data_IF_257681688474
#
_entry.id   IF_257681688474
#
_cell.length_a   1.000
_cell.length_b   1.000
_cell.length_c   1.000
_cell.angle_alpha   90.00
_cell.angle_beta   90.00
_cell.angle_gamma   90.00
#
_symmetry.space_group_name_H-M   'P 1'
#
loop_
_entity.id
_entity.type
_entity.pdbx_description
1 polymer ?
#
# COMPACT_ATOMS: atom_id res chain seq x y z
N UNK A 1 -9.03 -11.45 -13.42
CA UNK A 1 -8.30 -11.06 -13.96
C UNK A 1 -7.15 -11.90 -14.16
N UNK A 2 -5.93 -12.22 -15.08
CA UNK A 2 -4.69 -12.62 -15.39
C UNK A 2 -3.85 -11.86 -15.59
N UNK A 3 -2.61 -11.62 -14.96
CA UNK A 3 -1.66 -10.79 -15.99
C UNK A 3 -1.22 -11.53 -17.14
N UNK A 4 -0.76 -10.93 -18.47
CA UNK A 4 -0.09 -11.18 -19.45
C UNK A 4 1.61 -11.47 -19.18
N UNK A 5 2.04 -12.11 -19.93
CA UNK A 5 3.29 -12.51 -19.91
C UNK A 5 4.84 -11.20 -19.93
N UNK A 6 3.87 -10.46 -20.86
CA UNK A 6 4.33 -8.88 -21.01
C UNK A 6 4.07 -8.27 -19.64
N UNK A 7 3.05 -7.97 -19.01
CA UNK A 7 3.04 -7.45 -17.68
C UNK A 7 3.58 -8.20 -16.75
N UNK A 8 4.01 -9.57 -16.23
CA UNK A 8 4.79 -10.12 -15.59
C UNK A 8 6.28 -9.63 -16.05
N UNK A 9 6.72 -9.70 -17.15
CA UNK A 9 8.22 -9.16 -17.60
C UNK A 9 8.18 -7.70 -17.02
N UNK A 10 7.09 -6.61 -17.21
CA UNK A 10 7.69 -5.23 -17.08
C UNK A 10 7.45 -5.31 -15.56
N UNK A 11 6.91 -6.12 -14.89
CA UNK A 11 6.67 -6.08 -13.03
C UNK A 11 7.95 -6.22 -12.73
N UNK A 12 8.90 -7.46 -13.29
CA UNK A 12 9.53 -7.93 -13.06
C UNK A 12 11.02 -6.81 -13.00
N UNK A 13 11.03 -6.36 -14.32
CA UNK A 13 12.03 -5.53 -14.78
C UNK A 13 12.15 -4.38 -14.17
N UNK A 14 10.86 -3.31 -14.21
CA UNK A 14 10.73 -2.17 -13.55
C UNK A 14 10.23 -2.24 -12.23
N UNK A 15 10.05 -2.97 -11.70
CA UNK A 15 9.42 -3.23 -10.09
C UNK A 15 8.19 -3.11 -9.92
N UNK A 16 7.11 -2.52 -10.87
CA UNK A 16 5.88 -2.30 -10.86
C UNK A 16 5.22 -2.61 -12.23
N UNK A 17 3.58 -2.39 -12.03
CA UNK A 17 3.10 -2.71 -13.02
C UNK A 17 1.73 -1.92 -12.75
N UNK A 18 1.34 -0.94 -14.07
CA UNK A 18 0.01 -0.32 -13.91
C UNK A 18 -1.19 -1.23 -14.44
N UNK A 19 -2.25 -0.97 -14.38
CA UNK A 19 -3.59 -1.78 -14.80
C UNK A 19 -4.58 -0.76 -14.43
N UNK A 20 -4.66 -0.08 -15.61
CA UNK A 20 -5.61 1.12 -16.00
C UNK A 20 -7.18 1.10 -15.83
N UNK A 21 -7.51 -0.56 -15.04
CA UNK A 21 -8.73 -0.39 -14.86
C UNK A 21 -8.66 -2.00 -14.67
N UNK A 22 -9.17 -1.88 -12.57
CA UNK A 22 -9.02 -2.80 -11.61
C UNK A 22 -10.22 -2.96 -11.19
N UNK A 23 -10.70 -1.90 -10.24
CA UNK A 23 -11.87 -1.98 -9.79
C UNK A 23 -13.07 -1.17 -10.91
N UNK A 24 -14.33 -1.86 -10.28
CA UNK A 24 -15.52 -1.62 -11.17
C UNK A 24 -16.41 0.07 -10.61
N UNK A 25 -16.90 0.44 -11.26
CA UNK A 25 -17.53 2.18 -11.05
C UNK A 25 -17.97 1.95 -9.60
N UNK A 26 -18.82 1.12 -9.24
CA UNK A 26 -19.45 0.71 -8.19
C UNK A 26 -19.01 0.63 -6.76
N UNK A 27 -17.55 0.16 -7.14
CA UNK A 27 -16.52 -0.22 -5.93
C UNK A 27 -15.97 1.13 -5.84
N UNK A 28 -15.89 1.70 -6.40
CA UNK A 28 -15.15 3.12 -6.55
C UNK A 28 -16.02 3.82 -5.77
N UNK A 29 -16.93 4.25 -6.18
CA UNK A 29 -18.23 4.86 -5.32
C UNK A 29 -18.54 4.76 -4.17
N UNK A 30 -18.49 3.08 -3.75
CA UNK A 30 -18.77 2.73 -2.56
C UNK A 30 -17.48 3.11 -1.46
N UNK A 31 -16.24 2.39 -2.15
CA UNK A 31 -14.92 3.44 -1.40
C UNK A 31 -15.07 4.87 -0.93
N UNK A 32 -15.58 5.71 -1.59
CA UNK A 32 -15.05 6.93 -1.71
C UNK A 32 -16.03 7.57 -0.51
N UNK A 33 -17.66 7.14 -0.49
CA UNK A 33 -18.74 7.33 0.25
C UNK A 33 -18.20 6.48 2.12
N UNK A 34 -16.92 5.33 2.24
CA UNK A 34 -16.79 5.13 3.54
C UNK A 34 -15.56 6.03 3.94
N UNK A 35 -14.92 6.41 2.79
CA UNK A 35 -13.78 7.17 3.26
C UNK A 35 -14.31 8.58 3.62
N UNK A 36 -15.12 9.08 3.31
CA UNK A 36 -15.62 10.42 4.19
C UNK A 36 -16.06 9.83 5.49
N UNK A 37 -16.47 8.77 5.75
CA UNK A 37 -17.34 8.23 7.30
C UNK A 37 -15.86 7.91 7.60
N UNK A 38 -14.89 7.25 7.40
CA UNK A 38 -13.69 6.42 8.36
C UNK A 38 -13.20 7.82 8.18
N UNK A 39 -12.49 8.49 7.31
CA UNK A 39 -12.26 10.00 8.28
C UNK A 39 -13.15 10.83 9.10
N UNK A 40 -14.03 10.86 8.87
CA UNK A 40 -15.08 11.46 10.24
C UNK A 40 -14.85 10.39 11.40
N UNK A 41 -14.04 9.67 11.28
CA UNK A 41 -13.97 8.62 12.53
C UNK A 41 -15.47 7.86 13.14
N UNK A 42 -16.10 7.52 12.15
CA UNK A 42 -17.47 6.57 11.83
C UNK A 42 -16.73 5.35 11.84
N UNK A 43 -16.44 4.77 12.68
CA UNK A 43 -16.14 3.14 12.55
C UNK A 43 -17.13 2.29 12.89
N UNK A 44 -17.65 1.40 11.70
CA UNK A 44 -18.86 0.16 11.42
C UNK A 44 -18.85 -0.71 12.22
N UNK A 45 -17.99 -0.84 12.26
CA UNK A 45 -17.56 -2.42 13.24
C UNK A 45 -17.36 -1.94 14.82
N UNK A 46 -17.56 -0.33 15.00
CA UNK A 46 -17.04 -0.18 16.70
C UNK A 46 -15.46 -0.39 16.09
N UNK A 47 -14.50 -0.86 15.57
CA UNK A 47 -12.86 -1.03 15.82
C UNK A 47 -12.30 0.01 15.45
N UNK A 48 -11.51 0.41 15.92
CA UNK A 48 -10.61 1.28 15.53
C UNK A 48 -9.48 0.87 14.67
N UNK A 49 -8.92 1.85 13.62
CA UNK A 49 -7.72 1.22 13.06
C UNK A 49 -6.88 1.31 13.65
N UNK A 50 -5.71 0.27 13.35
CA UNK A 50 -4.21 -0.02 13.80
C UNK A 50 -3.68 1.56 14.32
N UNK A 51 -3.28 2.13 12.90
CA UNK A 51 -3.25 3.77 12.87
C UNK A 51 -3.87 4.90 12.52
N UNK A 52 -4.01 5.55 13.30
CA UNK A 52 -4.76 7.15 12.69
C UNK A 52 -3.73 8.22 12.78
N UNK A 53 -3.35 8.14 11.13
CA UNK A 53 -2.58 9.82 11.11
C UNK A 53 -3.16 10.75 11.03
N UNK A 54 -4.47 10.73 11.32
CA UNK A 54 -5.36 12.07 11.29
C UNK A 54 -6.46 12.70 12.19
N UNK A 55 -6.58 13.63 12.57
CA UNK A 55 -7.77 13.77 13.67
C UNK A 55 -8.81 14.89 13.32
N UNK A 56 -10.05 14.79 13.21
CA UNK A 56 -10.53 15.54 12.49
C UNK A 56 -10.81 17.13 13.56
N UNK A 57 -10.92 18.05 12.81
CA UNK A 57 -10.36 19.22 13.29
C UNK A 57 -8.97 20.48 14.23
N UNK A 58 -8.50 19.07 14.15
CA UNK A 58 -7.01 19.02 14.80
C UNK A 58 -5.91 18.82 13.81
N UNK A 59 -5.62 18.12 12.89
CA UNK A 59 -5.02 17.75 11.87
C UNK A 59 -5.03 18.90 10.44
N UNK A 60 -4.17 19.80 10.58
CA UNK A 60 -4.10 20.57 9.39
C UNK A 60 -4.60 20.43 8.23
N UNK A 61 -5.64 21.23 7.74
CA UNK A 61 -6.16 21.01 6.08
C UNK A 61 -5.53 20.24 5.39
N UNK A 62 -4.00 20.85 5.41
CA UNK A 62 -3.32 19.96 3.94
C UNK A 62 -2.62 19.17 4.47
N UNK A 63 -2.75 19.08 5.52
CA UNK A 63 -2.14 17.10 5.96
C UNK A 63 -2.49 16.08 4.92
N UNK A 64 -1.87 15.74 4.34
CA UNK A 64 -2.01 14.21 3.90
C UNK A 64 -2.74 12.98 4.90
N UNK A 65 -3.72 12.67 4.88
CA UNK A 65 -4.44 11.58 5.52
C UNK A 65 -4.17 10.42 5.64
N UNK A 66 -3.82 9.58 7.10
CA UNK A 66 -3.87 8.09 6.53
C UNK A 66 -4.35 7.03 7.81
N UNK A 67 -5.06 6.05 7.05
CA UNK A 67 -5.61 5.18 8.15
C UNK A 67 -4.48 3.56 7.90
N UNK A 68 -4.68 3.39 9.12
CA UNK A 68 -3.44 1.82 8.48
C UNK A 68 -4.65 0.50 9.29
N UNK A 69 -5.16 -0.53 8.46
CA UNK A 69 -5.99 -1.60 8.73
C UNK A 69 -7.05 -1.11 8.90
N UNK A 70 -7.99 -0.02 8.26
CA UNK A 70 -9.52 0.27 7.84
C UNK A 70 -10.17 -0.63 7.54
N UNK A 71 -9.53 -1.64 7.18
CA UNK A 71 -10.40 -3.37 6.67
C UNK A 71 -11.10 -3.86 8.14
N UNK A 72 -10.66 -2.96 9.64
CA UNK A 72 -11.10 -3.45 10.50
C UNK A 72 -12.59 -3.02 11.34
N UNK A 73 -11.91 -1.39 10.63
CA UNK A 73 -13.27 -0.52 10.82
C UNK A 73 -14.74 -0.33 9.86
N UNK A 74 -14.29 -0.76 9.26
CA UNK A 74 -15.16 -0.99 7.59
C UNK A 74 -15.30 -1.96 6.89
N UNK A 75 -16.34 -2.75 6.55
CA UNK A 75 -16.75 -4.01 6.09
C UNK A 75 -16.51 -3.78 4.68
N UNK A 76 -17.22 -2.37 4.04
CA UNK A 76 -17.23 -2.01 2.80
C UNK A 76 -16.00 -1.84 2.15
N UNK A 77 -14.92 -1.24 3.24
CA UNK A 77 -13.62 -1.21 2.70
C UNK A 77 -12.43 -2.38 2.83
N UNK A 78 -12.95 -3.18 3.93
CA UNK A 78 -12.46 -4.60 3.66
C UNK A 78 -12.69 -5.50 2.53
N UNK A 79 -14.15 -5.73 2.03
CA UNK A 79 -13.99 -6.21 0.58
C UNK A 79 -13.45 -5.10 -0.32
N UNK A 80 -13.01 -4.60 -0.65
CA UNK A 80 -12.12 -3.65 -1.66
C UNK A 80 -10.67 -4.34 -1.35
N UNK A 81 -10.15 -3.96 -0.25
CA UNK A 81 -9.03 -4.72 0.35
C UNK A 81 -8.39 -6.07 0.35
N UNK A 82 -9.28 -6.77 1.11
CA UNK A 82 -8.87 -8.03 1.07
C UNK A 82 -9.60 -9.02 -0.04
N UNK A 83 -9.90 -8.51 -1.29
CA UNK A 83 -10.16 -8.79 -2.28
C UNK A 83 -9.64 -9.80 -2.83
N UNK A 84 -9.51 -11.18 -3.02
CA UNK A 84 -9.56 -12.55 -3.87
C UNK A 84 -8.78 -12.15 -4.88
N UNK A 85 -9.27 -11.27 -5.93
CA UNK A 85 -8.53 -10.86 -7.19
C UNK A 85 -6.83 -10.01 -6.88
N UNK A 86 -6.86 -9.45 -5.94
CA UNK A 86 -5.89 -8.55 -5.45
C UNK A 86 -4.57 -9.63 -5.15
N UNK A 87 -4.15 -10.57 -4.72
CA UNK A 87 -3.63 -11.50 -4.30
C UNK A 87 -3.51 -12.59 -5.07
N UNK A 88 -4.41 -12.58 -5.72
CA UNK A 88 -4.67 -13.97 -6.92
C UNK A 88 -3.72 -13.41 -8.26
N UNK A 89 -3.82 -11.61 -8.45
CA UNK A 89 -3.04 -11.45 -9.64
C UNK A 89 -1.72 -11.14 -9.46
N UNK A 90 -1.61 -10.68 -8.19
CA UNK A 90 0.08 -10.52 -7.34
C UNK A 90 0.60 -11.67 -7.17
N UNK A 91 0.26 -13.01 -6.85
CA UNK A 91 0.71 -14.08 -6.68
C UNK A 91 1.34 -14.30 -8.32
N UNK A 92 0.54 -14.00 -9.34
CA UNK A 92 1.02 -14.28 -10.88
C UNK A 92 2.03 -13.54 -11.55
N UNK A 93 1.59 -12.30 -10.72
CA UNK A 93 3.03 -11.16 -10.74
C UNK A 93 4.04 -11.55 -10.23
N UNK A 94 3.85 -11.91 -8.87
CA UNK A 94 5.11 -11.88 -8.23
C UNK A 94 6.10 -13.51 -8.56
N UNK A 95 4.90 -14.94 -8.44
CA UNK A 95 5.08 -16.52 -8.81
C UNK A 95 5.38 -16.34 -6.97
N UNK A 96 5.08 -16.08 -6.09
CA UNK A 96 4.93 -16.29 -4.80
C UNK A 96 4.19 -17.45 -4.70
N UNK A 97 3.83 -18.65 -3.65
CA UNK A 97 2.76 -19.37 -3.91
C UNK A 97 1.73 -18.83 -2.73
N UNK A 98 1.86 -17.64 -2.56
CA UNK A 98 0.46 -16.97 -1.60
C UNK A 98 0.81 -15.95 -1.22
N UNK A 99 -0.63 -15.21 -0.60
CA UNK A 99 -0.07 -13.97 -0.30
C UNK A 99 -1.38 -13.39 0.74
N UNK A 100 -0.68 -13.56 1.86
CA UNK A 100 -1.79 -12.73 2.81
C UNK A 100 -1.69 -11.21 3.24
N UNK A 101 -2.47 -10.50 3.49
CA UNK A 101 -3.42 -9.59 3.75
C UNK A 101 -2.00 -9.15 5.25
N UNK A 102 -0.95 -8.56 5.10
CA UNK A 102 0.01 -7.31 5.99
C UNK A 102 -0.66 -6.01 6.63
N UNK A 103 -0.93 -5.01 5.90
CA UNK A 103 -2.03 -4.20 6.17
C UNK A 103 -2.53 -3.56 5.19
N UNK A 104 -3.97 -2.59 4.86
CA UNK A 104 -4.08 -2.02 4.32
C UNK A 104 -4.03 -0.53 5.05
N UNK A 105 -4.05 0.19 3.42
CA UNK A 105 -3.47 1.36 4.06
C UNK A 105 -5.07 2.69 3.03
N UNK A 106 -5.57 3.42 3.90
CA UNK A 106 -6.84 4.55 3.27
C UNK A 106 -6.05 5.57 3.12
N UNK A 107 -5.58 6.37 2.28
CA UNK A 107 -5.24 7.30 2.11
C UNK A 107 -5.49 8.68 1.40
N UNK A 108 -5.61 10.07 1.88
CA UNK A 108 -6.68 10.94 1.54
C UNK A 108 -5.31 11.99 1.59
N UNK A 109 -5.13 12.41 0.35
CA UNK A 109 -4.27 13.73 0.04
C UNK A 109 -4.96 14.84 -0.79
N UNK A 110 -6.03 15.90 0.52
CA UNK A 110 -6.32 16.78 0.35
C UNK A 110 -5.56 17.74 -1.07
N UNK A 111 -6.84 18.98 -1.27
CA UNK A 111 -6.31 19.97 -2.42
C UNK A 111 -5.12 20.87 -1.94
N UNK A 112 -4.14 20.71 -2.48
CA UNK A 112 -3.07 21.44 -2.22
C UNK A 112 -1.73 20.42 -0.47
N UNK A 113 -2.50 19.20 -0.81
CA UNK A 113 -2.24 18.42 0.12
C UNK A 113 -0.27 18.36 0.46
N UNK A 114 0.38 18.03 1.28
CA UNK A 114 1.62 17.91 1.70
C UNK A 114 1.81 16.83 0.96
N UNK A 115 3.46 16.20 0.60
CA UNK A 115 4.13 15.11 0.00
C UNK A 115 3.64 14.01 1.22
N UNK A 116 4.36 12.76 0.63
CA UNK A 116 4.62 11.65 1.71
C UNK A 116 6.01 10.73 0.94
N UNK A 117 7.12 10.91 1.95
CA UNK A 117 8.64 10.20 1.63
C UNK A 117 8.53 8.96 0.76
N UNK A 118 9.29 9.32 -0.43
CA UNK A 118 10.08 8.35 -1.27
C UNK A 118 10.47 6.90 0.03
N UNK A 119 10.53 5.95 -0.27
CA UNK A 119 10.73 4.82 0.48
C UNK A 119 10.64 3.76 -0.11
N UNK A 120 11.15 2.53 0.96
CA UNK A 120 10.59 1.19 0.56
C UNK A 120 9.90 0.49 1.86
N UNK A 121 8.82 -0.01 0.75
CA UNK A 121 7.83 -1.11 2.10
C UNK A 121 8.21 -1.76 2.68
N UNK A 122 9.17 -2.59 2.17
CA UNK A 122 9.83 -4.06 3.07
C UNK A 122 10.72 -3.17 3.69
N UNK A 123 11.58 -1.94 3.93
CA UNK A 123 11.88 -1.69 4.76
C UNK A 123 11.61 -1.49 6.06
N UNK A 124 10.03 -0.94 6.30
CA UNK A 124 9.45 -1.04 7.69
C UNK A 124 8.86 -2.09 8.00
N UNK A 125 9.50 -3.19 7.41
CA UNK A 125 8.57 -4.91 7.90
C UNK A 125 9.95 -5.54 8.43
N UNK A 126 10.99 -5.20 8.92
CA UNK A 126 11.96 -5.88 9.78
C UNK A 126 12.01 -6.69 10.98
N UNK A 127 10.11 -6.71 11.32
CA UNK A 127 9.98 -7.82 12.22
C UNK A 127 9.26 -8.90 11.68
N UNK A 128 9.44 -9.13 10.20
CA UNK A 128 9.09 -10.30 9.33
C UNK A 128 10.19 -10.62 8.85
N UNK A 129 10.13 -12.26 8.47
CA UNK A 129 11.22 -12.83 7.80
C UNK A 129 10.50 -14.35 7.01
N UNK A 130 11.12 -14.23 5.83
CA UNK A 130 11.51 -13.10 4.26
C UNK A 130 10.46 -12.00 4.23
N UNK A 131 11.31 -10.92 4.34
CA UNK A 131 10.14 -9.80 4.04
C UNK A 131 9.68 -9.26 2.74
N UNK A 132 9.56 -10.77 1.67
CA UNK A 132 8.98 -10.61 0.45
C UNK A 132 7.65 -9.99 0.45
N UNK A 133 7.25 -9.03 -0.27
CA UNK A 133 6.30 -8.53 -0.05
C UNK A 133 5.69 -7.85 -1.47
N UNK A 134 4.41 -7.46 -1.79
CA UNK A 134 4.07 -6.70 -2.89
C UNK A 134 2.92 -5.87 -2.43
N UNK A 135 2.82 -4.52 -2.95
CA UNK A 135 1.48 -3.89 -2.91
C UNK A 135 0.85 -3.70 -3.83
N UNK A 136 -0.20 -3.64 -3.97
CA UNK A 136 -1.86 -3.33 -4.42
C UNK A 136 -2.02 -1.72 -4.51
N UNK A 137 -2.18 -0.67 -5.18
CA UNK A 137 -2.66 0.27 -4.56
C UNK A 137 -3.51 0.55 -5.76
N UNK A 138 -4.86 1.59 -5.52
CA UNK A 138 -6.08 1.28 -5.53
C UNK A 138 -6.33 3.00 -5.93
N UNK A 139 -6.24 3.68 -7.06
CA UNK A 139 -7.04 4.75 -7.12
C UNK A 139 -8.29 5.26 -6.71
N UNK A 140 -8.76 5.89 -6.38
CA UNK A 140 -10.44 6.03 -5.90
C UNK A 140 -10.56 7.55 -6.67
N UNK A 141 -9.88 7.90 -7.08
CA UNK A 141 -9.81 9.11 -8.44
C UNK A 141 -9.49 9.17 -9.31
N UNK A 142 -9.22 9.98 -10.22
CA UNK A 142 -8.43 9.71 -11.39
C UNK A 142 -6.92 10.82 -10.89
N UNK A 143 -5.95 10.08 -11.19
CA UNK A 143 -4.50 10.59 -10.62
C UNK A 143 -4.23 11.11 -12.12
N UNK A 144 -3.30 12.21 -11.62
CA UNK A 144 -2.12 12.71 -12.34
C UNK A 144 -0.96 13.59 -11.62
N UNK A 145 0.47 13.78 -12.29
CA UNK A 145 1.23 13.96 -11.55
C UNK A 145 1.20 15.34 -10.75
N UNK A 146 0.17 16.54 -11.59
CA UNK A 146 0.03 17.44 -10.73
C UNK A 146 -0.79 17.19 -9.50
N UNK A 147 -1.33 16.14 -9.38
CA UNK A 147 -2.65 16.22 -7.93
C UNK A 147 -1.75 15.30 -7.09
N UNK A 148 -0.39 15.12 -6.64
CA UNK A 148 -0.04 14.49 -5.90
C UNK A 148 -0.09 13.06 -6.21
N UNK A 149 -0.04 12.27 -7.03
CA UNK A 149 -0.01 10.72 -7.37
C UNK A 149 1.00 9.96 -6.97
N UNK A 150 1.15 8.78 -6.78
CA UNK A 150 2.02 8.03 -6.60
C UNK A 150 3.04 8.11 -7.73
N UNK A 151 4.66 8.19 -7.50
CA UNK A 151 5.53 8.31 -8.37
C UNK A 151 6.61 6.86 -8.30
N UNK A 152 6.66 6.33 -8.90
CA UNK A 152 7.90 5.23 -8.69
C UNK A 152 9.49 5.29 -9.07
N UNK A 153 10.24 4.64 -8.62
CA UNK A 153 11.45 4.80 -9.47
C UNK A 153 11.95 3.55 -10.14
N UNK A 154 11.31 3.79 -11.35
CA UNK A 154 11.74 2.29 -12.26
C UNK A 154 12.94 1.99 -12.00
N UNK A 155 12.75 0.40 -11.89
CA UNK A 155 14.17 -0.83 -11.57
C UNK A 155 14.81 -0.25 -10.33
N UNK A 156 13.97 0.16 -8.95
CA UNK A 156 14.55 0.30 -7.73
C UNK A 156 14.78 -0.67 -6.94
N UNK A 157 13.61 -1.77 -7.36
CA UNK A 157 13.48 -3.28 -6.46
C UNK A 157 15.14 -3.86 -6.40
N UNK A 158 15.32 -3.47 -7.58
CA UNK A 158 17.24 -4.16 -7.99
C UNK A 158 17.92 -3.60 -7.32
N UNK A 159 17.67 -2.22 -6.48
CA UNK A 159 18.60 -1.98 -5.77
C UNK A 159 19.30 -2.76 -4.62
N UNK A 160 20.38 -2.32 -3.73
CA UNK A 160 20.40 -2.93 -2.70
C UNK A 160 19.34 -2.15 -1.55
N UNK A 161 19.04 -3.20 -0.55
CA UNK A 161 18.01 -3.03 0.71
C UNK A 161 18.55 -1.44 1.61
N UNK A 162 17.73 -0.91 1.79
CA UNK A 162 17.76 0.23 2.74
C UNK A 162 16.97 0.52 3.69
N UNK A 163 17.56 0.73 4.75
CA UNK A 163 17.03 0.95 6.45
C UNK A 163 15.40 1.67 5.56
N UNK A 164 14.82 1.47 6.70
CA UNK A 164 13.49 3.10 6.94
C UNK A 164 13.84 4.08 7.50
N UNK A 165 13.91 5.79 6.96
CA UNK A 165 14.70 6.77 6.95
C UNK A 165 13.66 7.83 6.79
N UNK A 166 13.65 8.91 7.43
CA UNK A 166 13.09 10.17 7.22
C UNK A 166 11.51 10.40 8.13
N UNK A 167 11.18 11.25 8.04
CA UNK A 167 9.40 11.63 8.14
C UNK A 167 8.85 11.10 7.28
N UNK A 168 8.22 10.29 7.22
CA UNK A 168 6.65 9.53 6.46
C UNK A 168 6.19 10.50 5.61
N UNK A 169 5.63 11.68 6.61
CA UNK A 169 4.62 12.42 6.53
C UNK A 169 4.80 14.13 6.73
N UNK A 170 4.56 14.53 5.02
CA UNK A 170 5.00 16.31 5.17
C UNK A 170 6.72 16.21 4.92
N UNK A 171 7.48 15.43 4.65
CA UNK A 171 8.97 15.67 4.21
C UNK A 171 9.28 17.56 3.07
N UNK A 172 10.34 17.78 3.90
CA UNK A 172 10.62 19.46 3.43
C UNK A 172 11.27 18.61 2.03
N UNK A 173 11.84 17.99 1.34
CA UNK A 173 12.46 16.94 0.53
C UNK A 173 11.66 15.88 0.41
N UNK A 174 11.12 15.13 -0.36
CA UNK A 174 10.08 13.75 -0.69
C UNK A 174 10.77 13.07 -1.39
N UNK A 175 11.82 13.26 -2.12
CA UNK A 175 13.11 12.53 -2.99
C UNK A 175 14.46 12.23 -2.36
N UNK A 176 14.88 13.60 -0.89
CA UNK A 176 16.19 13.48 -0.47
C UNK A 176 16.59 12.27 -0.02
N UNK A 177 15.25 11.57 0.32
CA UNK A 177 16.10 9.66 0.83
C UNK A 177 17.02 9.05 -0.36
N UNK A 178 15.78 8.98 -1.30
CA UNK A 178 16.18 7.98 -2.45
C UNK A 178 17.34 8.90 -3.34
N UNK A 179 17.83 9.94 -3.60
CA UNK A 179 18.56 10.33 -3.97
C UNK A 179 20.00 10.56 -3.19
N UNK A 180 19.62 10.58 -1.44
CA UNK A 180 21.08 9.85 -1.02
C UNK A 180 21.44 8.55 -0.94
N UNK A 181 20.79 7.98 -1.41
CA UNK A 181 21.29 6.30 -1.56
C UNK A 181 21.09 5.74 -3.09
N UNK A 182 21.40 6.35 -4.21
CA UNK A 182 20.91 6.37 -5.50
C UNK A 182 22.15 5.48 -5.93
N UNK A 183 22.61 4.24 -6.68
CA UNK A 183 23.78 3.60 -6.78
C UNK A 183 24.58 4.59 -7.75
N UNK A 184 25.15 4.29 -7.57
CA UNK A 184 26.60 5.49 -8.75
C UNK A 184 26.49 5.11 -9.78
N UNK A 185 26.45 6.37 -10.77
CA UNK A 185 26.14 6.02 -11.75
C UNK A 185 24.97 5.56 -12.85
N UNK A 186 23.90 5.70 -11.50
CA UNK A 186 22.11 5.56 -11.93
C UNK A 186 21.59 6.80 -11.82
N UNK A 187 20.92 6.60 -13.06
CA UNK A 187 19.84 8.21 -13.54
C UNK A 187 18.36 7.42 -12.23
N UNK A 188 18.34 8.35 -11.63
CA UNK A 188 16.80 8.75 -10.94
C UNK A 188 15.43 9.18 -12.14
N UNK A 189 15.10 7.50 -12.46
CA UNK A 189 13.82 7.94 -13.39
C UNK A 189 12.74 7.90 -12.44
N UNK A 190 11.71 8.57 -12.39
CA UNK A 190 10.46 8.64 -12.05
C UNK A 190 9.40 8.53 -12.68
N UNK A 191 8.79 7.50 -12.57
CA UNK A 191 7.46 7.75 -13.13
C UNK A 191 6.08 7.84 -12.63
N UNK A 192 5.22 8.80 -12.93
CA UNK A 192 4.26 9.25 -12.13
C UNK A 192 2.68 7.70 -12.32
N UNK A 193 1.94 7.73 -11.94
CA UNK A 193 0.88 6.60 -12.05
C UNK A 193 -0.01 8.06 -12.15
N UNK A 194 -0.88 7.33 -13.25
CA UNK A 194 -1.61 9.09 -13.93
C UNK A 194 -2.67 7.67 -14.36
N UNK A 195 -3.71 7.03 -13.63
CA UNK A 195 -4.94 5.92 -14.30
C UNK A 195 -6.09 7.06 -13.83
N UNK A 196 -7.08 6.51 -14.64
CA UNK A 196 -8.70 6.60 -14.41
C UNK A 196 -9.36 6.28 -13.04
N UNK A 197 -10.33 6.79 -11.95
CA UNK A 197 -10.96 6.34 -10.98
C UNK A 197 -10.76 4.72 -11.22
N UNK A 198 -10.21 3.90 -10.07
CA UNK A 198 -10.86 2.48 -10.29
C UNK A 198 -9.20 1.52 -11.61
N UNK A 199 -8.33 2.24 -11.91
CA UNK A 199 -7.10 2.33 -12.00
C UNK A 199 -6.18 1.33 -11.15
N UNK A 200 -5.64 0.80 -10.71
CA UNK A 200 -4.43 0.27 -9.95
C UNK A 200 -2.78 0.44 -10.37
N UNK A 201 -2.23 0.02 -9.65
CA UNK A 201 -0.88 -0.01 -9.65
C UNK A 201 -0.72 -1.35 -8.41
N UNK A 202 0.43 -1.91 -9.01
CA UNK A 202 1.40 -3.38 -8.38
C UNK A 202 2.73 -2.93 -8.30
N UNK A 203 3.26 -3.01 -6.62
CA UNK A 203 4.42 -2.76 -6.59
C UNK A 203 5.51 -3.91 -5.43
N UNK A 204 6.55 -4.12 -5.64
CA UNK A 204 7.66 -4.92 -4.97
C UNK A 204 7.58 -3.92 -4.51
N UNK A 205 8.25 -4.72 -2.77
CA UNK A 205 8.07 -3.68 -1.67
C UNK A 205 9.46 -3.30 -1.64
N UNK A 206 10.48 -3.53 -2.45
CA UNK A 206 11.13 -3.18 -2.64
C UNK A 206 11.81 -1.89 -3.82
N UNK A 207 10.49 -1.56 -4.56
CA UNK A 207 10.38 -0.65 -5.26
C UNK A 207 10.26 0.95 -4.68
N UNK A 208 11.57 1.55 -4.76
CA UNK A 208 11.42 3.09 -3.57
C UNK A 208 10.18 3.58 -4.60
N UNK A 209 8.91 4.30 -3.56
CA UNK A 209 8.06 4.81 -4.22
C UNK A 209 7.87 6.19 -3.01
N UNK A 210 6.31 6.82 -3.67
CA UNK A 210 6.21 8.11 -2.80
C UNK A 210 5.44 9.35 -3.76
N UNK A 211 5.09 10.27 -2.95
CA UNK A 211 4.12 11.31 -3.71
C UNK A 211 4.63 12.80 -3.33
N UNK A 212 4.76 13.74 -4.69
CA UNK A 212 4.93 15.06 -4.68
C UNK A 212 3.48 15.61 -3.68
N UNK A 213 3.89 16.77 -2.87
CA UNK A 213 2.86 17.68 -3.02
C UNK A 213 1.79 17.53 -3.53
N UNK A 214 0.32 17.76 -3.65
CA UNK A 214 -0.48 18.12 -4.35
C UNK A 214 -0.94 19.45 -4.77
N UNK A 215 -0.19 20.01 -6.35
CA UNK A 215 -0.41 21.09 -6.46
C UNK A 215 -1.22 21.67 -6.65
N UNK A 216 -2.53 21.16 -6.86
CA UNK A 216 -4.18 21.36 -7.76
C UNK A 216 -5.03 21.97 -5.92
N UNK A 217 -5.38 23.08 -6.11
CA UNK A 217 -6.22 24.01 -4.98
C UNK A 217 -7.80 23.26 -5.45
N UNK A 218 -7.85 22.63 -6.13
CA UNK A 218 -9.53 22.09 -6.71
C UNK A 218 -9.78 20.49 -6.74
N UNK A 219 -8.65 19.78 -6.48
CA UNK A 219 -8.48 18.12 -6.39
C UNK A 219 -7.57 17.57 -5.07
N UNK A 220 -8.38 16.80 -4.87
CA UNK A 220 -8.22 15.63 -3.87
C UNK A 220 -7.77 14.48 -4.58
N UNK A 221 -7.02 13.71 -4.12
CA UNK A 221 -6.56 12.10 -4.20
C UNK A 221 -6.67 11.41 -3.16
N UNK A 222 -7.65 9.98 -3.32
CA UNK A 222 -7.78 9.13 -2.40
C UNK A 222 -7.24 8.16 -3.29
N UNK A 223 -6.72 7.12 -2.37
CA UNK A 223 -6.40 5.55 -2.68
C UNK A 223 -6.47 4.78 -1.44
N UNK A 224 -6.91 3.36 -2.12
CA UNK A 224 -6.86 2.67 -0.83
C UNK A 224 -6.09 1.26 -1.10
N UNK A 225 -5.06 0.63 -0.44
CA UNK A 225 -3.77 -0.07 -0.43
C UNK A 225 -3.56 -1.42 0.34
N UNK A 226 -3.75 -2.47 -0.59
CA UNK A 226 -3.03 -3.79 0.08
C UNK A 226 -2.02 -4.23 -0.33
N UNK A 227 -1.34 -3.88 1.54
CA UNK A 227 -0.09 -4.58 1.55
C UNK A 227 0.01 -5.81 2.16
N UNK A 228 0.79 -6.94 0.89
CA UNK A 228 0.51 -8.41 0.56
C UNK A 228 2.16 -8.89 1.06
N UNK A 229 1.61 -9.57 1.97
CA UNK A 229 3.72 -10.53 2.43
C UNK A 229 3.22 -12.04 2.08
N UNK A 230 4.24 -12.65 1.23
CA UNK A 230 3.97 -14.08 1.17
C UNK A 230 3.67 -15.25 2.21
N UNK A 231 2.60 -16.02 2.09
CA UNK A 231 1.97 -17.26 3.19
C UNK A 231 3.19 -17.58 3.54
N UNK A 232 4.51 -17.82 2.72
CA UNK A 232 6.02 -18.34 3.76
C UNK A 232 6.54 -17.50 4.86
N UNK A 233 6.14 -15.71 5.08
CA UNK A 233 6.56 -15.29 5.93
C UNK A 233 6.20 -15.30 6.92
N UNK A 234 6.76 -15.20 7.92
CA UNK A 234 6.82 -15.72 9.40
C UNK A 234 7.43 -14.14 10.27
N UNK A 235 7.16 -14.03 11.54
CA UNK A 235 7.53 -13.27 12.58
C UNK A 235 9.47 -13.71 12.86
N UNK A 236 10.16 -12.50 12.79
CA UNK A 236 11.60 -12.37 13.13
C UNK A 236 11.68 -12.48 14.05
N UNK A 237 13.10 -12.72 14.55
CA UNK A 237 13.55 -12.79 15.51
C UNK A 237 14.01 -11.28 16.42
N UNK A 238 13.89 -10.48 15.43
CA UNK A 238 14.54 -8.68 15.61
C UNK A 238 13.44 -8.23 16.67
N UNK A 239 13.42 -7.14 17.15
CA UNK A 239 12.86 -5.97 17.45
C UNK A 239 11.98 -6.11 17.53
N UNK A 240 10.49 -5.92 18.72
CA UNK A 240 9.18 -6.03 18.68
C UNK A 240 8.50 -4.69 17.48
N UNK A 241 7.93 -4.87 16.69
CA UNK A 241 6.76 -3.65 16.28
C UNK A 241 6.06 -3.11 17.08
N UNK A 242 6.10 -1.65 17.17
CA UNK A 242 5.12 -1.25 18.11
C UNK A 242 3.71 -1.38 17.94
N UNK A 243 3.10 -1.33 16.81
CA UNK A 243 1.88 -1.60 16.22
C UNK A 243 1.59 -3.42 16.26
N UNK A 244 2.45 -3.98 15.46
CA UNK A 244 2.16 -5.48 15.05
C UNK A 244 2.73 -6.51 16.01
N UNK A 245 3.27 -6.13 17.19
CA UNK A 245 3.64 -7.41 18.24
C UNK A 245 2.81 -7.88 19.07
N UNK A 246 1.82 -6.70 19.09
CA UNK A 246 0.00 -7.48 19.67
C UNK A 246 -0.26 -8.41 19.56
N UNK A 247 -0.21 -8.83 18.07
CA UNK A 247 -0.68 -9.85 17.24
C UNK A 247 -0.15 -11.23 17.43
N UNK A 248 0.92 -10.93 17.86
CA UNK A 248 2.29 -11.81 17.74
C UNK A 248 1.95 -12.99 19.07
N UNK A 249 1.83 -14.49 18.64
CA UNK A 249 1.09 -15.44 20.12
C UNK A 249 2.61 -16.12 20.52
N UNK A 250 2.85 -15.95 21.64
CA UNK A 250 4.01 -16.17 22.63
C UNK A 250 4.57 -17.80 22.44
N UNK A 251 5.71 -17.80 21.70
CA UNK A 251 6.06 -19.13 20.92
C UNK A 251 6.18 -19.43 19.61
N UNK A 252 5.15 -18.41 19.08
CA UNK A 252 4.61 -18.90 17.27
C UNK A 252 5.13 -18.00 16.80
N UNK A 253 5.98 -18.35 15.34
CA UNK A 253 6.45 -17.73 14.27
C UNK A 253 5.40 -17.51 13.07
N UNK A 254 4.86 -18.21 13.19
CA UNK A 254 3.45 -18.07 12.31
C UNK A 254 2.64 -16.67 12.22
N UNK A 255 2.20 -15.89 11.50
CA UNK A 255 1.06 -15.03 11.13
C UNK A 255 0.08 -15.11 11.77
N UNK A 256 -0.77 -14.92 12.91
CA UNK A 256 -1.60 -15.27 12.99
C UNK A 256 -3.00 -14.71 11.93
N UNK A 257 -4.04 -15.74 11.62
CA UNK A 257 -4.78 -15.55 10.18
C UNK A 257 -5.97 -14.25 10.64
N UNK A 258 -6.06 -14.61 12.28
CA UNK A 258 -7.18 -13.64 12.39
C UNK A 258 -6.69 -11.97 12.53
N UNK A 259 -5.67 -11.38 12.64
CA UNK A 259 -4.86 -10.51 12.22
C UNK A 259 -3.85 -10.24 10.70
N UNK A 260 -3.76 -11.52 10.30
CA UNK A 260 -3.21 -11.50 8.88
C UNK A 260 -3.41 -11.99 8.03
N UNK A 261 -4.59 -12.23 7.20
CA UNK A 261 -5.52 -13.41 6.54
C UNK A 261 -4.90 -13.52 5.62
N UNK A 262 -5.26 -14.84 5.20
CA UNK A 262 -4.56 -15.47 3.62
C UNK A 262 -5.69 -14.99 2.72
N UNK A 263 -5.30 -13.88 1.71
CA UNK A 263 -5.92 -13.56 0.91
C UNK A 263 -6.14 -14.37 -0.64
N UNK A 264 -5.05 -15.19 -0.68
CA UNK A 264 -5.23 -16.91 -1.40
C UNK A 264 -3.86 -17.30 -2.03
N UNK A 265 -3.80 -18.28 -2.13
CA UNK A 265 -2.61 -19.43 -2.30
C UNK A 265 -2.81 -20.43 -3.75
N UNK A 266 -1.58 -20.56 -4.27
CA UNK A 266 -2.09 -21.10 -5.67
C UNK A 266 -2.33 -22.87 -5.40
N UNK A 267 -2.81 -23.27 -4.10
CA UNK A 267 -3.45 -24.23 -3.81
C UNK A 267 -5.11 -24.07 -3.39
N UNK A 268 -5.60 -22.90 -3.69
CA UNK A 268 -6.93 -22.17 -3.77
C UNK A 268 -7.14 -21.97 -2.38
N UNK A 269 -6.43 -22.16 -1.20
CA UNK A 269 -6.83 -21.52 -0.13
C UNK A 269 -6.73 -20.63 0.19
N UNK A 270 -8.04 -20.08 0.98
CA UNK A 270 -8.10 -18.53 1.64
C UNK A 270 -8.81 -18.50 3.01
N UNK A 271 -8.35 -17.85 3.72
CA UNK A 271 -8.72 -17.46 4.89
C UNK A 271 -10.47 -17.33 5.11
N UNK A 272 -11.04 -18.87 5.32
CA UNK A 272 -12.76 -18.69 5.54
C UNK A 272 -13.61 -17.57 5.77
N UNK A 273 -13.28 -16.80 6.59
CA UNK A 273 -14.34 -16.02 7.24
C UNK A 273 -13.90 -14.16 6.38
N UNK A 274 -12.99 -14.32 5.39
CA UNK A 274 -12.90 -13.32 3.96
C UNK A 274 -14.31 -13.12 3.54
N UNK A 275 -14.47 -11.73 3.13
CA UNK A 275 -15.72 -11.71 2.45
C UNK A 275 -15.62 -12.43 0.68
#
# INVERSE_FOLDING_TARGET
>A
MEPTSEQIETYRRDGFLVVEQFLEAAEVETARERFTRVFAHEWETGLRPDEVNYEPGVTPPDRTRQLCNVWKADRALATTTLARRNAEFAVRLTGLPGLRLLQDNAIWMPPSGTALLCHQDAAYVDWLEPPNMTTCWMALDDTSADAGTIYYVRGSSHWSRFPAEGAFHAPDDWLGYVRSVLPAGTELELVPIEVPAGGAAFHDGWTFHGSPPNERPDRERRSIISHMVSTETTWSDGPPHAIYSKYRRPGERDLDEAFFPVMWREDGYRTPWLP
#
